data_IF_299929980475
#
_entry.id   IF_299929980475
#
_cell.length_a   1.000
_cell.length_b   1.000
_cell.length_c   1.000
_cell.angle_alpha   90.00
_cell.angle_beta   90.00
_cell.angle_gamma   90.00
#
_symmetry.space_group_name_H-M   'P 1'
#
loop_
_entity.id
_entity.type
_entity.pdbx_description
1 polymer ?
#
# COMPACT_ATOMS: atom_id res chain seq x y z
N UNK A 1 -5.49 -5.37 23.30
CA UNK A 1 -4.81 -6.00 22.10
C UNK A 1 -5.56 -5.52 20.95
N UNK A 2 -6.75 -4.78 20.86
CA UNK A 2 -6.94 -3.77 20.03
C UNK A 2 -5.86 -2.77 19.17
N UNK A 3 -5.51 -2.12 19.70
CA UNK A 3 -4.42 -1.19 19.10
C UNK A 3 -3.46 -1.97 18.74
N UNK A 4 -2.62 -3.45 18.76
CA UNK A 4 -2.04 -4.66 17.87
C UNK A 4 -3.07 -4.91 16.81
N UNK A 5 -4.47 -5.47 16.45
CA UNK A 5 -5.43 -5.35 15.74
C UNK A 5 -4.84 -4.32 14.67
N UNK A 6 -5.39 -3.40 15.36
CA UNK A 6 -5.32 -2.28 13.90
C UNK A 6 -4.11 -2.04 13.05
N UNK A 7 -2.77 -2.14 13.85
CA UNK A 7 -1.45 -2.31 13.28
C UNK A 7 -1.02 -3.03 12.37
N UNK A 8 -1.78 -4.08 12.51
CA UNK A 8 -1.90 -5.12 11.72
C UNK A 8 -2.74 -5.54 10.57
N UNK A 9 -4.01 -4.83 10.69
CA UNK A 9 -5.02 -4.48 9.70
C UNK A 9 -3.71 -3.84 8.81
N UNK A 10 -3.43 -2.46 9.36
CA UNK A 10 -2.75 -2.07 8.03
C UNK A 10 -1.44 -2.14 7.55
N UNK A 11 -0.52 -2.82 8.06
CA UNK A 11 0.62 -3.42 7.37
C UNK A 11 0.10 -4.20 6.38
N UNK A 12 -1.02 -5.77 6.87
CA UNK A 12 -1.51 -6.14 6.01
C UNK A 12 -2.15 -5.99 4.65
N UNK A 13 -2.94 -4.33 4.91
CA UNK A 13 -3.39 -4.21 3.52
C UNK A 13 -2.49 -3.36 3.16
N UNK A 14 -1.17 -2.77 3.61
CA UNK A 14 0.01 -1.99 2.61
C UNK A 14 0.85 -3.10 1.95
N UNK A 15 0.72 -4.32 2.60
CA UNK A 15 1.69 -5.35 1.86
C UNK A 15 0.60 -6.03 0.52
N UNK A 16 -0.51 -6.22 0.87
CA UNK A 16 -1.15 -6.29 0.01
C UNK A 16 -1.78 -5.39 -1.35
N UNK A 17 -1.53 -4.30 -1.07
CA UNK A 17 -1.86 -3.19 -2.05
C UNK A 17 0.06 -3.00 -2.85
N UNK A 18 0.50 -3.44 -1.99
CA UNK A 18 1.95 -3.40 -2.86
C UNK A 18 2.97 -4.55 -3.64
N UNK A 19 1.89 -5.28 -3.34
CA UNK A 19 1.90 -7.13 -3.78
C UNK A 19 1.04 -7.07 -5.17
N UNK A 20 -0.05 -6.39 -5.06
CA UNK A 20 -0.72 -6.11 -6.33
C UNK A 20 -0.23 -5.10 -7.28
N UNK A 21 0.40 -4.20 -6.77
CA UNK A 21 0.78 -2.98 -7.49
C UNK A 21 1.96 -3.68 -8.49
N UNK A 22 2.91 -4.42 -7.83
CA UNK A 22 4.39 -4.99 -8.52
C UNK A 22 3.74 -6.18 -9.17
N UNK A 23 2.90 -6.73 -9.39
CA UNK A 23 1.83 -7.66 -10.22
C UNK A 23 1.48 -6.99 -11.50
N UNK A 24 1.18 -5.75 -11.11
CA UNK A 24 0.39 -5.38 -12.58
C UNK A 24 1.93 -4.64 -12.91
N UNK A 25 2.46 -4.20 -12.22
CA UNK A 25 4.14 -3.49 -12.80
C UNK A 25 4.56 -4.57 -13.77
N UNK A 26 4.93 -5.97 -13.63
CA UNK A 26 5.18 -7.11 -14.27
C UNK A 26 4.53 -7.63 -15.65
N UNK A 27 2.92 -7.29 -14.97
CA UNK A 27 1.71 -7.63 -16.31
C UNK A 27 2.10 -6.66 -17.67
N UNK A 28 2.67 -5.86 -17.13
CA UNK A 28 2.75 -4.45 -18.17
C UNK A 28 3.83 -4.97 -18.99
N UNK A 29 3.75 -5.00 -20.34
CA UNK A 29 4.04 -5.08 -21.44
C UNK A 29 5.40 -4.39 -21.44
N UNK A 30 6.31 -4.98 -22.31
CA UNK A 30 7.69 -3.87 -22.72
C UNK A 30 7.66 -3.37 -24.05
N UNK A 31 7.52 -2.05 -23.87
CA UNK A 31 7.29 -1.50 -25.33
C UNK A 31 9.16 -0.73 -25.76
N UNK A 32 9.43 -2.03 -26.98
CA UNK A 32 10.47 -0.96 -27.52
C UNK A 32 10.55 -0.10 -28.70
N UNK A 33 11.82 0.75 -28.67
CA UNK A 33 12.18 2.12 -29.39
C UNK A 33 12.49 3.12 -28.73
N UNK A 34 12.55 4.18 -29.39
CA UNK A 34 12.95 5.40 -29.03
C UNK A 34 12.23 6.52 -27.86
N UNK A 35 10.75 5.68 -27.49
CA UNK A 35 10.02 5.98 -26.62
C UNK A 35 9.00 5.62 -26.46
N UNK A 36 9.41 4.50 -25.19
CA UNK A 36 8.05 3.61 -24.92
C UNK A 36 7.71 4.60 -23.62
N UNK A 37 6.63 3.96 -23.48
CA UNK A 37 5.44 4.67 -22.55
C UNK A 37 5.10 3.57 -21.53
N UNK A 38 5.32 2.55 -21.40
CA UNK A 38 5.36 1.42 -20.42
C UNK A 38 6.07 1.94 -19.32
N UNK A 39 7.32 2.48 -18.62
CA UNK A 39 8.05 2.97 -17.76
C UNK A 39 6.76 3.97 -17.03
N UNK A 40 6.44 4.79 -17.97
CA UNK A 40 5.51 5.92 -16.91
C UNK A 40 3.92 5.10 -16.72
N UNK A 41 3.51 4.19 -17.56
CA UNK A 41 1.88 3.38 -16.93
C UNK A 41 2.64 2.74 -15.77
N UNK A 42 3.77 2.08 -15.36
CA UNK A 42 4.16 1.30 -14.33
C UNK A 42 4.06 2.39 -13.00
N UNK A 43 4.68 3.65 -13.15
CA UNK A 43 4.75 4.78 -12.73
C UNK A 43 3.51 5.07 -12.23
N UNK A 44 2.26 5.20 -12.93
CA UNK A 44 0.81 5.67 -12.93
C UNK A 44 0.06 4.54 -12.00
N UNK A 45 0.02 3.29 -11.90
CA UNK A 45 -0.42 2.30 -11.41
C UNK A 45 0.38 2.45 -9.90
N UNK A 46 1.54 2.35 -9.68
CA UNK A 46 2.23 2.34 -8.49
C UNK A 46 1.57 3.61 -7.84
N UNK A 47 1.37 4.80 -8.23
CA UNK A 47 0.95 6.18 -6.97
C UNK A 47 -0.77 5.95 -7.15
N UNK A 48 -1.42 5.46 -8.03
CA UNK A 48 -3.19 4.92 -7.85
C UNK A 48 -2.98 3.91 -6.30
N UNK A 49 -2.22 2.67 -5.89
CA UNK A 49 -2.14 2.15 -5.47
C UNK A 49 -1.46 2.60 -3.94
N UNK A 50 -0.39 3.65 -4.32
CA UNK A 50 -0.15 4.58 -3.26
C UNK A 50 -1.19 5.12 -2.39
N UNK A 51 -2.30 5.65 -3.23
CA UNK A 51 -3.88 6.81 -2.92
C UNK A 51 -4.41 5.72 -2.14
N UNK A 52 -4.84 4.32 -2.88
CA UNK A 52 -5.93 3.18 -2.51
C UNK A 52 -5.58 2.79 -1.40
N UNK A 53 -4.02 2.84 -1.09
CA UNK A 53 -3.88 2.21 0.37
C UNK A 53 -4.38 2.37 1.64
N UNK A 54 -4.08 3.86 1.94
CA UNK A 54 -4.86 4.34 3.20
C UNK A 54 -6.15 4.24 3.44
N UNK A 55 -6.70 4.77 1.85
CA UNK A 55 -8.30 4.04 1.67
C UNK A 55 -8.80 3.18 1.98
N UNK A 56 -8.29 2.34 1.97
CA UNK A 56 -8.72 0.69 2.20
C UNK A 56 -8.28 0.36 3.41
N UNK A 57 -6.93 0.62 4.01
CA UNK A 57 -7.26 0.73 5.89
C UNK A 57 -7.72 1.08 6.51
N UNK A 58 -7.94 2.73 6.00
CA UNK A 58 -9.51 3.01 7.42
C UNK A 58 -10.71 2.25 6.80
N UNK A 59 -11.19 2.56 5.44
CA UNK A 59 -12.41 1.54 5.55
C UNK A 59 -12.72 -0.10 5.71
N UNK A 60 -11.88 -0.45 5.43
CA UNK A 60 -11.64 -2.02 6.25
C UNK A 60 -11.29 -2.11 7.77
N UNK A 61 -10.68 -1.24 8.21
CA UNK A 61 -10.37 -1.11 9.45
C UNK A 61 -12.02 -0.83 10.86
N UNK A 62 -12.21 0.06 9.54
CA UNK A 62 -13.68 1.01 10.35
C UNK A 62 -14.86 0.07 10.27
N UNK A 63 -14.82 -0.47 8.91
CA UNK A 63 -16.14 -1.03 8.79
C UNK A 63 -16.01 -2.83 8.80
N UNK A 64 -15.20 -3.61 8.68
CA UNK A 64 -14.79 -4.65 8.80
C UNK A 64 -14.32 -5.28 9.77
N UNK A 65 -13.27 -4.78 10.47
CA UNK A 65 -12.28 -5.29 11.68
C UNK A 65 -12.32 -4.34 13.07
N UNK A 66 -13.16 -3.53 12.85
CA UNK A 66 -13.55 -2.60 14.00
C UNK A 66 -14.07 -3.90 15.17
N UNK A 67 -13.71 -3.29 16.69
CA UNK A 67 -14.13 -4.74 17.67
C UNK A 67 -14.81 -3.88 18.52
N UNK A 68 -15.72 -4.91 18.50
CA UNK A 68 -16.84 -4.91 19.75
C UNK A 68 -16.50 -4.23 21.09
N UNK A 69 -16.97 -3.29 21.96
CA UNK A 69 -16.56 -3.12 22.81
C UNK A 69 -16.56 -2.02 23.38
N UNK A 70 -16.62 -1.55 24.86
CA UNK A 70 -16.66 0.29 25.43
C UNK A 70 -16.16 1.10 24.73
N UNK A 71 -16.64 2.51 25.03
CA UNK A 71 -16.07 3.81 24.46
C UNK A 71 -14.69 3.99 24.70
N UNK A 72 -13.78 3.14 25.37
CA UNK A 72 -12.20 2.87 25.35
C UNK A 72 -11.75 2.11 24.49
N UNK A 73 -12.82 1.17 24.62
CA UNK A 73 -12.14 -0.20 23.45
C UNK A 73 -12.08 0.50 22.20
N UNK A 74 -13.12 1.39 21.37
CA UNK A 74 -13.38 1.73 20.34
C UNK A 74 -12.36 2.79 20.16
N UNK A 75 -12.27 3.97 21.12
CA UNK A 75 -11.29 5.11 21.18
C UNK A 75 -9.97 4.66 20.78
N UNK A 76 -9.24 3.54 21.75
CA UNK A 76 -8.28 3.41 21.39
C UNK A 76 -8.07 2.52 20.10
N UNK A 77 -8.76 1.79 19.58
CA UNK A 77 -9.06 1.46 18.23
C UNK A 77 -8.85 1.80 17.42
N UNK A 78 -9.48 3.26 16.97
CA UNK A 78 -9.82 4.20 16.47
C UNK A 78 -9.02 5.55 16.14
N UNK A 79 -7.64 5.32 17.39
CA UNK A 79 -6.57 6.43 17.03
C UNK A 79 -5.63 5.15 16.82
N UNK A 80 -5.50 4.32 16.97
CA UNK A 80 -4.22 3.42 16.58
C UNK A 80 -4.60 3.21 15.04
N UNK A 81 -6.07 2.81 14.39
CA UNK A 81 -6.23 3.05 12.70
C UNK A 81 -5.90 4.13 12.29
N UNK A 82 -6.20 4.92 12.90
CA UNK A 82 -5.76 6.81 12.17
C UNK A 82 -4.54 6.71 11.76
N UNK A 83 -3.84 6.24 13.31
CA UNK A 83 -1.79 5.85 12.96
C UNK A 83 -1.51 5.05 12.27
N UNK A 84 -2.17 3.92 12.19
CA UNK A 84 -1.70 2.80 10.87
C UNK A 84 -2.16 3.44 9.52
N UNK A 85 -3.09 3.64 9.52
CA UNK A 85 -3.07 4.30 8.01
C UNK A 85 -2.51 5.38 7.56
N UNK A 86 -1.62 6.59 8.09
CA UNK A 86 -0.68 7.07 8.15
C UNK A 86 0.54 6.49 7.63
N UNK A 87 1.26 5.82 8.69
CA UNK A 87 2.48 5.14 8.74
C UNK A 87 2.39 4.01 7.89
N UNK A 88 1.14 3.22 7.30
CA UNK A 88 0.94 2.16 6.39
C UNK A 88 0.88 3.20 4.45
N UNK A 89 0.44 4.18 4.57
CA UNK A 89 0.85 5.02 3.46
C UNK A 89 2.36 5.44 3.28
N UNK A 90 2.96 5.90 4.07
CA UNK A 90 4.77 6.20 4.34
C UNK A 90 5.46 4.54 4.42
N UNK A 91 5.02 3.45 4.79
CA UNK A 91 5.79 2.14 4.57
C UNK A 91 5.08 1.59 3.40
N UNK A 92 4.32 1.67 2.69
CA UNK A 92 4.17 1.54 0.87
C UNK A 92 4.94 2.12 0.43
N UNK A 93 5.20 3.62 0.20
CA UNK A 93 6.77 4.48 -0.13
C UNK A 93 7.93 4.09 -0.02
N UNK A 94 7.93 3.66 1.46
CA UNK A 94 9.03 3.05 1.36
C UNK A 94 9.58 2.03 1.14
N UNK A 95 8.89 1.12 0.93
CA UNK A 95 9.01 -0.48 0.34
C UNK A 95 9.08 -0.56 -0.88
N UNK A 96 8.19 0.79 -1.91
CA UNK A 96 7.67 0.71 -3.10
C UNK A 96 9.79 1.21 -3.41
N UNK A 97 9.75 2.20 -2.87
CA UNK A 97 11.45 2.49 -3.24
C UNK A 97 11.95 1.48 -2.92
N UNK A 98 12.54 0.62 -2.00
CA UNK A 98 13.30 -0.40 -1.57
C UNK A 98 13.22 -1.37 -2.55
N UNK A 99 12.13 -1.76 -3.25
CA UNK A 99 12.17 -2.39 -4.32
C UNK A 99 12.34 -1.99 -5.45
N UNK A 100 12.46 -1.01 -6.05
CA UNK A 100 12.74 -0.22 -7.02
C UNK A 100 14.74 -0.21 -7.61
N UNK A 101 14.72 -0.01 -6.05
CA UNK A 101 16.22 -0.04 -5.72
C UNK A 101 16.99 -1.40 -5.51
N UNK A 102 15.70 -3.09 -5.66
CA UNK A 102 16.53 -3.91 -5.76
C UNK A 102 16.50 -5.07 -6.80
N UNK A 103 15.40 -4.26 -7.90
CA UNK A 103 15.47 -4.86 -9.04
C UNK A 103 15.47 -3.62 -9.82
N UNK A 104 16.65 -2.78 -10.00
CA UNK A 104 16.70 -1.87 -11.16
C UNK A 104 17.39 -2.12 -12.15
N UNK A 105 17.20 -3.47 -12.83
CA UNK A 105 17.28 -4.03 -13.90
C UNK A 105 16.31 -4.34 -14.81
N UNK A 106 15.21 -4.46 -13.76
CA UNK A 106 13.80 -4.73 -14.10
C UNK A 106 12.84 -3.96 -14.26
N UNK A 107 11.32 -4.56 -14.21
CA UNK A 107 10.38 -3.58 -14.55
C UNK A 107 10.05 -2.80 -13.55
N UNK A 108 10.04 -3.36 -12.14
CA UNK A 108 9.94 -2.80 -11.00
C UNK A 108 11.08 -1.88 -10.93
N UNK A 109 12.47 -1.57 -11.23
CA UNK A 109 13.16 -0.59 -11.44
C UNK A 109 12.93 1.27 -11.95
N UNK A 110 11.42 0.56 -13.00
CA UNK A 110 11.23 2.03 -13.26
C UNK A 110 9.77 2.39 -12.94
N UNK A 111 9.49 1.53 -12.15
CA UNK A 111 7.89 1.86 -11.41
C UNK A 111 7.72 3.08 -10.56
N UNK A 112 8.66 3.39 -9.71
CA UNK A 112 8.45 4.45 -8.85
C UNK A 112 9.43 5.86 -9.06
#
# INVERSE_FOLDING_TARGET
MESITAYTVSVIITLICLFIAAVIANLIKFEGGSKPRDPRIRKVYFWVFCLINPILIFLLGFFVFMPDGNRRVIGNYMMALSIGTVLGFFLYILLGFILSRIFTNGKLGHWF
#
